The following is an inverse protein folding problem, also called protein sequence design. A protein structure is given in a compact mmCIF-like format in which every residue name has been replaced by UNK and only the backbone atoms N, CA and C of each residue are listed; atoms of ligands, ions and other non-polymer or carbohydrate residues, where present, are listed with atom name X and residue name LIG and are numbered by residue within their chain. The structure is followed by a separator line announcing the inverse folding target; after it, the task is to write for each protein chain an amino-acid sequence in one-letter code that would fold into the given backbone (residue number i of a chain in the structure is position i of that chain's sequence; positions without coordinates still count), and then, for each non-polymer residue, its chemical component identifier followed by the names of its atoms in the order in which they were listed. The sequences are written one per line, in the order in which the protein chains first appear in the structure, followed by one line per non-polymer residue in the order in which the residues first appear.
data_IF_705447551555
#
_entry.id   IF_705447551555
#
_cell.length_a   1.000
_cell.length_b   1.000
_cell.length_c   1.000
_cell.angle_alpha   90.00
_cell.angle_beta   90.00
_cell.angle_gamma   90.00
#
_symmetry.space_group_name_H-M   'P 1'
#
loop_
_entity.id
_entity.type
_entity.pdbx_description
1 polymer ?
#
# COMPACT_ATOMS: atom_id res chain seq x y z
N UNK A 1 17.42 16.67 -50.12
CA UNK A 1 17.65 15.39 -49.16
C UNK A 1 17.01 15.86 -47.93
N UNK A 2 15.93 15.30 -47.75
CA UNK A 2 14.71 15.38 -47.32
C UNK A 2 15.24 14.66 -45.29
N UNK A 3 15.10 15.69 -44.03
CA UNK A 3 15.26 14.80 -43.01
C UNK A 3 14.49 13.75 -42.97
N UNK A 4 13.09 13.40 -43.43
CA UNK A 4 12.61 12.21 -43.50
C UNK A 4 12.97 11.34 -44.01
N UNK A 5 14.03 11.18 -44.61
CA UNK A 5 14.57 9.82 -45.66
C UNK A 5 15.16 9.02 -44.10
N UNK A 6 16.18 10.17 -44.38
CA UNK A 6 17.27 9.60 -42.83
C UNK A 6 16.71 9.49 -41.90
N UNK A 7 15.35 9.02 -41.22
CA UNK A 7 14.57 8.98 -39.93
C UNK A 7 13.82 7.74 -40.41
N UNK A 8 13.66 7.23 -41.74
CA UNK A 8 12.79 6.21 -41.78
C UNK A 8 13.12 5.12 -41.35
N UNK A 9 14.38 4.30 -41.20
CA UNK A 9 14.52 3.34 -39.98
C UNK A 9 14.46 3.69 -38.49
N UNK A 10 14.93 4.94 -38.28
CA UNK A 10 14.56 5.31 -36.77
C UNK A 10 13.37 5.36 -36.13
N UNK A 11 12.21 5.67 -37.11
CA UNK A 11 10.92 6.04 -36.83
C UNK A 11 10.62 4.85 -36.30
N UNK A 12 10.35 4.02 -36.87
CA UNK A 12 10.53 2.26 -35.99
C UNK A 12 10.72 1.72 -34.70
N UNK A 13 12.02 2.00 -34.81
CA UNK A 13 12.70 2.28 -33.21
C UNK A 13 12.26 3.12 -32.38
N UNK A 14 11.79 4.69 -32.77
CA UNK A 14 11.13 5.62 -31.92
C UNK A 14 9.89 4.67 -31.32
N UNK A 15 9.01 4.23 -32.29
CA UNK A 15 7.67 3.74 -32.17
C UNK A 15 8.01 2.24 -31.12
N UNK A 16 8.86 1.29 -31.34
CA UNK A 16 9.40 0.27 -30.32
C UNK A 16 9.90 1.23 -28.94
N UNK A 17 10.59 1.42 -29.09
CA UNK A 17 10.92 2.47 -27.83
C UNK A 17 10.03 3.25 -27.07
N UNK A 18 9.08 3.93 -27.42
CA UNK A 18 7.39 4.63 -27.30
C UNK A 18 6.49 3.07 -26.61
N UNK A 19 6.63 1.69 -27.09
CA UNK A 19 5.94 0.63 -26.21
C UNK A 19 6.21 0.73 -24.87
N UNK A 20 8.01 0.18 -24.67
CA UNK A 20 8.74 0.05 -23.58
C UNK A 20 8.41 1.37 -22.94
N UNK A 21 8.97 2.81 -23.17
CA UNK A 21 8.75 3.72 -22.27
C UNK A 21 7.12 3.58 -21.80
N UNK A 22 6.06 3.11 -22.22
CA UNK A 22 4.92 3.12 -21.38
C UNK A 22 4.64 2.26 -20.39
N UNK A 23 5.62 0.99 -20.31
CA UNK A 23 5.74 0.04 -19.45
C UNK A 23 6.49 0.19 -18.22
N UNK A 24 7.52 1.25 -18.47
CA UNK A 24 8.45 1.92 -17.50
C UNK A 24 7.83 2.76 -16.84
N UNK A 25 6.90 3.71 -17.56
CA UNK A 25 6.12 4.91 -17.32
C UNK A 25 5.00 4.55 -16.04
N UNK A 26 4.33 2.96 -16.64
CA UNK A 26 3.50 2.48 -15.58
C UNK A 26 4.27 1.81 -14.53
N UNK A 27 5.32 1.39 -14.46
CA UNK A 27 6.06 0.75 -13.58
C UNK A 27 6.37 1.62 -12.33
N UNK A 28 7.22 2.97 -12.97
CA UNK A 28 7.08 4.08 -12.01
C UNK A 28 6.31 4.68 -11.40
N UNK A 29 4.99 5.59 -12.40
CA UNK A 29 3.64 5.78 -11.65
C UNK A 29 3.57 4.78 -10.41
N UNK A 30 3.15 3.60 -10.39
CA UNK A 30 2.45 2.75 -9.90
C UNK A 30 3.29 2.48 -8.56
N UNK A 31 4.62 2.63 -8.64
CA UNK A 31 5.71 1.76 -7.83
C UNK A 31 5.86 3.02 -6.58
N UNK A 32 6.64 2.79 -5.57
CA UNK A 32 7.03 3.85 -4.32
C UNK A 32 7.72 5.37 -5.27
N UNK A 33 8.45 4.73 -6.31
CA UNK A 33 9.17 6.35 -7.11
C UNK A 33 7.87 7.14 -7.44
N UNK A 34 6.59 7.18 -7.68
CA UNK A 34 5.66 8.25 -7.95
C UNK A 34 5.36 8.44 -7.07
N UNK A 35 5.61 8.54 -5.63
CA UNK A 35 5.66 9.26 -4.49
C UNK A 35 6.54 10.23 -4.63
N UNK A 36 7.81 10.41 -5.05
CA UNK A 36 8.76 11.85 -5.70
C UNK A 36 8.43 12.41 -6.88
N UNK A 37 8.72 13.66 -6.78
CA UNK A 37 8.43 14.94 -7.59
C UNK A 37 9.23 14.07 -9.02
N UNK A 38 10.56 13.87 -8.60
CA UNK A 38 11.62 13.59 -9.33
C UNK A 38 11.44 12.13 -10.47
N UNK A 39 10.82 11.10 -9.56
CA UNK A 39 10.49 10.00 -10.58
C UNK A 39 9.55 10.51 -11.33
N UNK A 40 8.09 10.95 -10.98
CA UNK A 40 7.05 11.35 -12.20
C UNK A 40 7.51 12.04 -13.08
N UNK A 41 8.59 12.85 -12.56
CA UNK A 41 9.08 14.03 -13.74
C UNK A 41 10.06 13.42 -14.79
N UNK A 42 11.04 12.46 -14.15
CA UNK A 42 11.58 11.82 -15.21
C UNK A 42 11.11 10.78 -16.09
N UNK A 43 10.20 9.86 -15.79
CA UNK A 43 9.33 8.90 -16.40
C UNK A 43 8.69 9.96 -17.45
N UNK A 44 8.10 11.19 -17.31
CA UNK A 44 7.29 12.10 -18.17
C UNK A 44 7.65 12.67 -19.28
N UNK A 45 9.00 12.89 -18.50
CA UNK A 45 9.86 13.55 -19.72
C UNK A 45 9.99 12.51 -20.61
N UNK A 46 10.46 11.35 -20.47
CA UNK A 46 10.69 10.18 -21.49
C UNK A 46 9.44 10.30 -22.56
N UNK A 47 8.22 10.04 -21.80
CA UNK A 47 7.47 9.90 -22.79
C UNK A 47 6.68 11.32 -23.51
N UNK A 48 7.20 12.69 -23.02
CA UNK A 48 7.18 13.78 -23.82
C UNK A 48 8.62 13.70 -24.88
N UNK A 49 9.29 13.24 -24.45
CA UNK A 49 10.48 13.24 -25.66
C UNK A 49 10.12 12.48 -26.84
N UNK A 50 9.56 11.17 -26.75
CA UNK A 50 9.12 9.94 -27.80
C UNK A 50 8.01 10.64 -28.38
N UNK A 51 7.54 11.42 -27.63
CA UNK A 51 6.24 12.06 -28.84
C UNK A 51 6.16 12.97 -29.55
N UNK A 52 7.42 14.22 -28.93
CA UNK A 52 7.97 15.12 -29.81
C UNK A 52 8.87 14.37 -31.35
N UNK A 53 9.43 13.42 -30.56
CA UNK A 53 10.28 12.42 -32.09
C UNK A 53 9.37 11.37 -33.11
N UNK A 54 7.99 11.68 -32.74
CA UNK A 54 7.06 11.24 -33.64
C UNK A 54 6.18 9.76 -33.36
N UNK A 55 6.45 9.64 -31.86
CA UNK A 55 5.35 8.36 -31.11
C UNK A 55 4.23 9.14 -30.66
N UNK A 56 3.41 10.26 -31.35
CA UNK A 56 2.21 11.07 -30.70
C UNK A 56 1.32 10.24 -30.11
N UNK A 57 1.26 9.07 -30.52
CA UNK A 57 0.18 7.78 -29.71
C UNK A 57 0.44 7.77 -28.26
N UNK A 58 1.90 7.87 -28.04
CA UNK A 58 2.32 6.75 -27.00
C UNK A 58 1.33 8.41 -25.37
N UNK A 59 1.52 9.58 -25.65
CA UNK A 59 0.55 10.10 -24.90
C UNK A 59 -1.12 9.94 -24.43
N UNK A 60 -1.55 9.18 -25.24
CA UNK A 60 -2.96 8.92 -24.84
C UNK A 60 -2.65 7.88 -24.10
N UNK A 61 -2.23 6.84 -24.10
CA UNK A 61 -2.15 5.55 -23.01
C UNK A 61 -1.44 6.14 -21.69
N UNK A 62 -0.56 7.10 -22.11
CA UNK A 62 0.08 7.74 -20.43
C UNK A 62 -1.19 7.96 -19.74
N UNK A 63 -1.73 8.83 -20.81
CA UNK A 63 -2.76 10.28 -20.03
C UNK A 63 -3.47 9.56 -19.25
N UNK A 64 -3.94 7.89 -19.89
CA UNK A 64 -4.75 7.30 -18.89
C UNK A 64 -4.66 6.49 -17.96
N UNK A 65 -3.10 6.23 -17.79
CA UNK A 65 -2.57 5.81 -16.79
C UNK A 65 -2.44 6.89 -15.56
N UNK A 66 -1.86 8.40 -16.31
CA UNK A 66 -1.95 9.32 -15.19
C UNK A 66 -3.21 9.72 -14.63
N UNK A 67 -4.50 9.50 -15.35
CA UNK A 67 -6.18 9.53 -14.89
C UNK A 67 -6.07 8.00 -13.39
N UNK A 68 -5.78 7.22 -13.74
CA UNK A 68 -5.67 6.34 -12.57
C UNK A 68 -4.53 6.20 -11.33
N UNK A 69 -3.29 7.32 -11.84
CA UNK A 69 -2.30 7.87 -10.45
C UNK A 69 -3.25 8.60 -10.21
N UNK A 70 -4.15 9.31 -10.74
CA UNK A 70 -4.99 10.77 -9.60
C UNK A 70 -5.73 10.15 -8.99
N UNK A 71 -7.20 8.77 -10.03
CA UNK A 71 -7.61 8.59 -8.87
C UNK A 71 -7.49 7.58 -7.62
N UNK A 72 -6.31 7.15 -7.49
CA UNK A 72 -5.52 6.54 -6.26
C UNK A 72 -4.87 7.44 -5.42
N UNK A 73 -4.76 7.94 -5.76
CA UNK A 73 -3.71 9.22 -4.91
C UNK A 73 -5.13 10.25 -4.16
N UNK A 74 -5.69 10.73 -4.90
CA UNK A 74 -6.77 11.51 -4.39
C UNK A 74 -7.24 11.31 -3.41
N UNK A 75 -7.84 10.06 -3.78
CA UNK A 75 -8.69 9.58 -2.16
C UNK A 75 -7.86 8.81 -1.02
N UNK A 76 -6.82 8.55 -1.36
CA UNK A 76 -6.02 7.79 -0.46
C UNK A 76 -5.34 8.58 0.47
N UNK A 77 -4.06 8.58 0.84
CA UNK A 77 -2.80 9.21 1.31
C UNK A 77 -2.59 11.01 0.92
N UNK A 78 -3.15 11.33 0.24
CA UNK A 78 -3.09 12.67 -0.40
C UNK A 78 -1.95 13.58 0.25
N UNK A 79 -2.01 13.80 1.52
CA UNK A 79 -0.48 14.42 1.87
C UNK A 79 0.25 14.16 2.26
N UNK A 80 1.18 12.28 1.75
CA UNK A 80 2.55 12.40 2.04
C UNK A 80 2.93 12.34 0.26
N UNK A 81 2.04 12.02 -0.73
CA UNK A 81 2.04 12.32 -1.74
C UNK A 81 1.97 13.36 -2.66
N UNK A 82 1.70 14.52 -1.69
CA UNK A 82 1.85 15.62 -2.77
C UNK A 82 2.84 16.07 -3.97
N UNK A 83 4.35 15.75 -3.28
CA UNK A 83 5.06 16.36 -4.59
C UNK A 83 5.19 15.19 -5.86
N UNK A 84 4.46 14.14 -5.60
CA UNK A 84 4.19 13.27 -7.05
C UNK A 84 3.14 13.09 -7.61
N UNK A 85 1.61 14.32 -7.10
CA UNK A 85 0.88 15.09 -7.77
C UNK A 85 1.22 16.13 -8.40
N UNK A 86 1.85 16.97 -7.78
CA UNK A 86 2.42 18.22 -8.32
C UNK A 86 2.93 17.47 -9.77
N UNK A 87 4.00 16.86 -9.41
CA UNK A 87 4.59 16.55 -10.84
C UNK A 87 3.12 15.65 -11.73
N UNK A 88 2.73 15.33 -11.36
CA UNK A 88 1.60 14.51 -12.52
C UNK A 88 0.86 15.68 -12.98
N UNK A 89 0.46 16.56 -12.04
CA UNK A 89 -0.36 17.68 -12.78
C UNK A 89 0.58 18.81 -13.49
N UNK A 90 1.94 18.72 -13.60
CA UNK A 90 2.77 19.23 -14.24
C UNK A 90 2.86 18.76 -15.98
N UNK A 91 3.03 17.17 -15.86
CA UNK A 91 2.49 16.25 -16.78
C UNK A 91 1.63 16.05 -17.40
N UNK A 92 0.42 16.37 -16.87
CA UNK A 92 -0.95 16.19 -17.72
C UNK A 92 -0.87 17.38 -18.25
N UNK A 93 -0.42 18.45 -18.03
CA UNK A 93 -0.26 19.93 -18.75
C UNK A 93 0.22 19.82 -20.21
N UNK A 94 1.54 18.90 -19.92
CA UNK A 94 2.84 18.86 -20.80
C UNK A 94 1.33 17.86 -22.10
N UNK A 95 1.02 16.98 -21.38
CA UNK A 95 0.47 15.66 -22.29
C UNK A 95 -0.75 16.66 -22.94
N UNK A 96 -1.48 17.22 -22.33
CA UNK A 96 -2.17 18.01 -22.75
C UNK A 96 -1.93 18.96 -24.07
N UNK A 97 -0.84 19.26 -23.78
CA UNK A 97 -0.58 19.97 -25.09
C UNK A 97 0.01 19.32 -25.86
N UNK A 98 0.79 18.51 -25.80
CA UNK A 98 1.46 17.22 -26.90
C UNK A 98 0.36 16.20 -27.33
N UNK A 99 -1.21 16.54 -27.21
CA UNK A 99 -2.44 15.79 -28.06
C UNK A 99 -3.47 15.52 -27.23
N UNK A 100 -3.29 15.08 -25.84
CA UNK A 100 -4.18 14.34 -24.63
C UNK A 100 -5.01 15.55 -24.34
N UNK A 101 -5.89 16.55 -25.29
CA UNK A 101 -6.59 17.06 -24.80
C UNK A 101 -8.11 16.96 -23.86
N UNK A 102 -7.88 15.86 -24.43
CA UNK A 102 -9.31 15.15 -23.27
C UNK A 102 -9.03 15.17 -22.13
N UNK A 103 -7.80 15.06 -21.30
CA UNK A 103 -7.86 14.59 -20.24
C UNK A 103 -8.46 16.18 -19.36
N UNK A 104 -8.80 17.11 -20.01
CA UNK A 104 -9.61 18.28 -18.94
C UNK A 104 -10.46 18.33 -18.45
N UNK A 105 -11.30 17.32 -19.38
CA UNK A 105 -12.55 16.75 -18.61
C UNK A 105 -13.04 15.83 -17.60
N UNK A 106 -11.83 14.73 -17.52
CA UNK A 106 -12.09 13.26 -15.99
C UNK A 106 -10.78 14.16 -15.12
N UNK A 107 -9.87 15.22 -15.30
CA UNK A 107 -9.36 15.54 -14.79
C UNK A 107 -10.66 16.87 -13.46
N UNK A 108 -10.66 17.67 -14.45
CA UNK A 108 -12.22 18.67 -13.83
C UNK A 108 -13.03 17.70 -13.12
N UNK A 109 -13.79 16.71 -13.30
CA UNK A 109 -14.87 16.11 -12.65
C UNK A 109 -14.57 15.56 -11.95
N UNK A 110 -13.13 14.82 -11.75
CA UNK A 110 -12.30 13.95 -10.58
C UNK A 110 -11.76 15.52 -9.11
N UNK A 111 -11.66 16.40 -10.24
CA UNK A 111 -11.22 17.38 -9.10
C UNK A 111 -12.63 18.35 -8.45
N UNK A 112 -13.81 18.13 -9.30
CA UNK A 112 -15.18 18.79 -8.89
C UNK A 112 -15.31 17.63 -7.33
N UNK A 113 -15.58 15.95 -7.95
CA UNK A 113 -15.94 15.37 -7.22
C UNK A 113 -15.08 15.52 -6.32
N UNK A 114 -13.72 15.36 -5.92
CA UNK A 114 -13.11 15.38 -4.87
C UNK A 114 -13.14 16.78 -3.74
N UNK A 115 -13.25 18.03 -4.61
CA UNK A 115 -13.90 18.67 -3.72
C UNK A 115 -14.97 19.02 -3.08
N UNK A 116 -15.97 18.30 -3.65
CA UNK A 116 -17.40 17.92 -2.91
C UNK A 116 -17.03 16.76 -2.01
N UNK A 117 -16.18 16.13 -2.15
CA UNK A 117 -15.86 14.80 -0.88
C UNK A 117 -14.84 15.15 0.09
N UNK A 118 -14.05 16.31 -0.29
CA UNK A 118 -13.26 17.43 0.26
C UNK A 118 -14.27 17.87 1.60
N UNK A 119 -14.55 18.03 2.72
CA UNK A 119 -14.82 18.03 3.18
C UNK A 119 -14.05 19.27 3.93
N UNK A 120 -14.65 21.05 3.51
CA UNK A 120 -13.74 22.04 3.71
C UNK A 120 -13.19 21.54 5.11
N UNK A 121 -11.68 21.51 4.94
CA UNK A 121 -10.58 21.14 6.13
C UNK A 121 -10.55 22.63 6.55
N UNK A 122 -11.03 22.81 7.59
CA UNK A 122 -10.18 24.17 8.57
C UNK A 122 -8.82 23.90 8.39
N UNK A 123 -8.51 24.64 7.73
CA UNK A 123 -6.59 24.84 8.25
C UNK A 123 -6.91 25.08 9.86
N UNK A 124 -5.99 23.89 10.57
CA UNK A 124 -5.85 23.87 12.04
C UNK A 124 -6.16 24.81 12.81
N UNK A 125 -6.72 24.95 14.22
CA UNK A 125 -5.92 26.17 14.50
C UNK A 125 -4.86 25.41 15.30
N UNK A 126 -4.20 27.13 14.96
CA UNK A 126 -2.92 27.12 15.18
C UNK A 126 -2.31 26.38 16.67
N UNK A 127 -1.49 26.37 16.91
CA UNK A 127 -0.45 25.27 17.44
C UNK A 127 -0.91 25.49 18.79
N UNK A 128 -1.75 25.26 19.49
CA UNK A 128 -1.79 25.04 21.36
C UNK A 128 -0.25 25.39 21.64
N UNK A 129 -0.09 26.46 22.17
CA UNK A 129 1.51 27.13 22.81
C UNK A 129 1.55 26.16 23.93
N UNK A 130 2.89 25.56 23.75
CA UNK A 130 3.37 24.54 24.39
C UNK A 130 3.57 25.08 26.04
N UNK A 131 2.74 25.02 26.97
CA UNK A 131 2.00 25.50 28.19
C UNK A 131 3.55 24.47 29.06
N UNK A 132 4.16 25.29 28.76
CA UNK A 132 5.84 24.39 29.89
C UNK A 132 5.45 23.86 30.98
N UNK A 133 5.92 22.50 31.33
CA UNK A 133 5.42 21.83 32.10
C UNK A 133 5.84 22.66 34.10
N UNK A 134 5.02 22.96 34.56
CA UNK A 134 5.41 23.52 35.79
C UNK A 134 6.47 22.37 36.75
N UNK A 135 7.03 22.77 37.25
CA UNK A 135 8.05 21.90 37.95
C UNK A 135 7.18 21.70 39.45
N UNK A 136 6.76 20.56 39.60
CA UNK A 136 6.20 19.72 40.83
C UNK A 136 7.27 19.97 42.04
N UNK A 137 7.27 19.85 43.55
CA UNK A 137 8.45 19.86 44.50
C UNK A 137 8.94 18.22 44.30
N UNK A 138 10.20 18.45 44.31
CA UNK A 138 10.74 17.20 44.80
C UNK A 138 10.66 16.97 46.22
N UNK A 139 10.83 15.58 46.45
CA UNK A 139 11.02 15.40 47.78
C UNK A 139 9.27 14.93 48.94
N UNK A 140 8.90 13.61 49.35
CA UNK A 140 8.91 12.93 50.08
C UNK A 140 8.56 11.84 49.88
N UNK A 141 9.03 10.61 50.67
CA UNK A 141 8.74 9.28 51.65
C UNK A 141 8.47 8.49 50.50
N UNK A 142 9.68 7.43 49.89
CA UNK A 142 9.87 5.90 49.07
C UNK A 142 8.42 5.68 49.58
N UNK A 143 8.16 5.37 48.56
CA UNK A 143 6.98 3.82 48.45
C UNK A 143 7.87 3.27 46.90
N UNK A 144 8.10 2.26 46.43
CA UNK A 144 8.53 1.34 45.42
C UNK A 144 6.95 1.50 44.67
N UNK A 145 6.61 2.27 43.76
CA UNK A 145 5.17 2.17 43.01
C UNK A 145 6.12 1.30 41.99
N UNK A 146 6.52 -0.11 41.92
CA UNK A 146 5.63 -1.46 41.27
C UNK A 146 4.73 -0.78 40.33
N UNK A 147 4.98 -0.60 38.88
CA UNK A 147 3.89 -1.16 38.18
C UNK A 147 2.16 -1.25 38.70
N UNK A 148 1.45 -0.16 39.12
CA UNK A 148 0.62 -0.05 39.50
C UNK A 148 -0.27 -1.62 38.69
N UNK A 149 -0.62 -2.55 39.31
CA UNK A 149 -1.73 -2.83 38.68
C UNK A 149 -2.37 -3.33 39.15
N UNK A 150 -3.90 -2.33 38.37
CA UNK A 150 -5.51 -2.04 39.21
C UNK A 150 -6.38 -2.18 37.81
N UNK A 151 -6.51 -3.04 36.87
CA UNK A 151 -6.78 -4.14 37.18
C UNK A 151 -6.16 -5.08 35.47
N UNK A 152 -5.67 -6.00 35.77
CA UNK A 152 -5.40 -7.63 34.87
C UNK A 152 -5.18 -7.37 33.64
N UNK A 153 -3.75 -7.42 33.19
CA UNK A 153 -3.49 -7.80 32.01
C UNK A 153 -3.92 -8.87 31.55
N UNK A 154 -5.35 -9.41 31.96
CA UNK A 154 -5.35 -10.73 31.94
C UNK A 154 -6.65 -10.53 30.74
N UNK A 155 -6.65 -10.83 29.84
CA UNK A 155 -7.61 -11.66 28.44
C UNK A 155 -7.39 -10.82 26.91
N UNK A 156 -6.08 -9.67 27.08
CA UNK A 156 -6.04 -9.21 25.54
C UNK A 156 -7.33 -8.20 25.11
N UNK A 157 -6.90 -8.55 23.97
CA UNK A 157 -8.09 -7.63 22.82
C UNK A 157 -9.98 -8.29 23.33
N UNK A 158 -9.94 -9.73 24.10
CA UNK A 158 -10.89 -10.65 24.56
C UNK A 158 -11.56 -9.85 25.71
N UNK A 159 -10.92 -9.43 26.55
CA UNK A 159 -11.77 -8.50 27.55
C UNK A 159 -12.28 -7.09 26.93
N UNK A 160 -11.81 -6.79 26.17
CA UNK A 160 -12.62 -5.34 25.56
C UNK A 160 -13.93 -5.70 24.53
N UNK A 161 -14.01 -7.47 23.71
CA UNK A 161 -15.12 -7.65 23.46
C UNK A 161 -16.36 -8.14 24.31
N UNK A 162 -16.19 -7.93 25.51
CA UNK A 162 -16.70 -8.59 26.74
C UNK A 162 -17.54 -7.03 27.35
N UNK A 163 -16.80 -5.64 26.74
CA UNK A 163 -17.88 -4.87 27.70
C UNK A 163 -18.63 -4.27 26.69
N UNK A 164 -19.60 -4.04 27.72
CA UNK A 164 -21.32 -3.72 27.41
C UNK A 164 -21.36 -2.43 26.71
N UNK A 165 -19.76 -1.30 27.52
CA UNK A 165 -19.87 0.07 26.75
C UNK A 165 -19.42 0.13 26.03
N UNK A 166 -18.94 -0.73 24.89
CA UNK A 166 -18.83 -0.84 23.59
C UNK A 166 -20.20 -1.29 22.66
N UNK A 167 -20.31 -0.38 21.65
CA UNK A 167 -21.46 -0.06 20.72
C UNK A 167 -21.17 -1.80 20.02
N UNK A 168 -22.54 -2.03 19.80
CA UNK A 168 -22.50 -3.87 19.14
C UNK A 168 -21.28 -3.73 17.76
N UNK A 169 -21.40 -3.01 16.98
CA UNK A 169 -20.67 -2.65 15.66
C UNK A 169 -19.10 -2.83 16.23
N UNK A 170 -18.90 -1.74 16.82
CA UNK A 170 -17.33 -1.95 17.34
C UNK A 170 -16.92 -3.19 17.90
N UNK A 171 -17.47 -3.84 19.02
CA UNK A 171 -17.58 -5.10 19.28
C UNK A 171 -17.11 -6.30 18.59
N UNK A 172 -18.14 -6.54 17.30
CA UNK A 172 -17.91 -7.09 16.62
C UNK A 172 -16.37 -6.80 15.53
N UNK A 173 -16.37 -5.92 15.25
CA UNK A 173 -14.93 -5.42 14.66
C UNK A 173 -14.00 -6.00 15.87
N UNK A 174 -13.98 -5.28 16.67
CA UNK A 174 -12.99 -5.94 17.75
C UNK A 174 -12.48 -7.30 18.01
N UNK A 175 -13.92 -8.23 17.56
CA UNK A 175 -13.62 -9.54 17.72
C UNK A 175 -13.14 -10.36 16.39
N UNK A 176 -13.41 -9.71 15.25
CA UNK A 176 -12.88 -10.17 14.35
C UNK A 176 -11.15 -9.63 13.84
N UNK A 177 -10.83 -8.59 14.73
CA UNK A 177 -9.37 -8.37 14.72
C UNK A 177 -8.83 -8.84 15.23
N UNK A 178 -9.53 -9.36 16.64
CA UNK A 178 -9.06 -10.15 17.57
C UNK A 178 -8.12 -11.66 16.71
N UNK A 179 -9.46 -12.26 16.32
CA UNK A 179 -8.97 -13.51 15.41
C UNK A 179 -7.91 -13.44 14.44
N UNK A 180 -8.09 -12.29 13.57
CA UNK A 180 -7.35 -12.13 12.57
C UNK A 180 -6.17 -11.58 12.56
N UNK A 181 -6.06 -11.03 14.01
CA UNK A 181 -4.16 -10.59 14.48
C UNK A 181 -3.64 -11.98 14.43
N UNK A 182 -4.44 -12.79 15.38
CA UNK A 182 -4.07 -14.05 16.01
C UNK A 182 -3.44 -15.30 15.20
N UNK A 183 -4.35 -15.11 13.62
CA UNK A 183 -3.90 -15.86 12.86
C UNK A 183 -2.97 -15.39 12.13
N UNK A 184 -2.58 -14.21 12.06
CA UNK A 184 -1.45 -13.46 11.36
C UNK A 184 -0.43 -13.72 12.24
N UNK A 185 -0.49 -13.89 13.60
CA UNK A 185 0.91 -13.85 14.25
C UNK A 185 1.21 -15.37 14.14
N UNK A 186 0.18 -16.45 14.19
CA UNK A 186 0.10 -17.95 13.75
C UNK A 186 0.87 -18.22 12.76
N UNK A 187 0.73 -17.88 11.45
CA UNK A 187 1.34 -17.93 10.40
C UNK A 187 2.18 -16.97 9.95
N UNK A 188 2.53 -16.29 10.60
CA UNK A 188 4.21 -15.43 10.41
C UNK A 188 4.89 -16.25 11.09
N UNK A 189 4.48 -16.77 12.51
CA UNK A 189 5.68 -18.09 13.18
C UNK A 189 5.78 -19.05 12.53
N UNK A 190 4.85 -19.64 11.73
CA UNK A 190 4.68 -21.03 11.15
C UNK A 190 5.86 -20.75 9.77
N UNK A 191 5.76 -19.97 9.02
CA UNK A 191 6.81 -19.71 8.55
C UNK A 191 8.28 -18.78 8.29
N UNK A 192 8.32 -19.04 9.65
CA UNK A 192 9.58 -18.34 10.47
C UNK A 192 10.02 -17.02 10.08
N UNK A 193 9.08 -16.46 10.30
CA UNK A 193 9.07 -14.97 10.10
C UNK A 193 8.86 -14.01 11.70
N UNK A 194 9.45 -15.07 12.61
CA UNK A 194 9.13 -14.37 13.99
C UNK A 194 10.32 -13.07 13.81
N UNK A 195 10.06 -12.31 14.22
CA UNK A 195 11.15 -10.67 14.44
C UNK A 195 10.68 -9.74 13.47
N UNK A 196 10.24 -10.70 12.57
CA UNK A 196 9.72 -10.03 10.94
C UNK A 196 8.85 -8.55 11.29
N UNK A 197 9.22 -7.45 10.12
CA UNK A 197 8.44 -6.41 10.68
C UNK A 197 6.75 -6.32 9.90
N UNK A 198 6.24 -7.86 9.73
CA UNK A 198 5.00 -7.88 9.28
C UNK A 198 4.30 -8.56 10.75
N UNK A 199 5.20 -9.02 11.81
CA UNK A 199 5.14 -9.64 13.12
C UNK A 199 4.94 -8.59 14.01
N UNK A 200 5.79 -7.84 13.88
CA UNK A 200 5.67 -6.45 14.93
C UNK A 200 4.63 -5.56 14.89
N UNK A 201 4.12 -5.49 13.61
CA UNK A 201 3.24 -4.75 12.75
C UNK A 201 1.55 -5.65 13.50
N UNK A 202 1.66 -6.85 13.28
CA UNK A 202 0.24 -7.53 13.61
C UNK A 202 0.31 -7.75 15.30
N UNK A 203 1.83 -7.88 15.93
CA UNK A 203 1.82 -7.59 17.61
C UNK A 203 1.15 -5.96 17.97
N UNK A 204 1.59 -5.46 17.20
CA UNK A 204 1.35 -3.80 17.95
C UNK A 204 0.27 -3.60 17.71
N UNK A 205 -0.93 -3.94 16.23
CA UNK A 205 -2.34 -3.60 16.33
C UNK A 205 -2.76 -4.50 17.25
N UNK A 206 -2.67 -5.63 18.01
CA UNK A 206 -3.52 -6.36 18.95
C UNK A 206 -2.90 -5.86 20.33
N UNK A 207 -2.02 -5.41 20.70
CA UNK A 207 -1.69 -5.15 21.73
C UNK A 207 -1.42 -3.71 22.07
N UNK A 208 -1.16 -2.67 20.98
CA UNK A 208 -1.25 -1.61 21.95
C UNK A 208 -2.26 -0.51 21.00
N UNK A 209 -2.63 -0.99 19.51
CA UNK A 209 -3.09 0.22 18.87
C UNK A 209 -4.50 -0.16 19.19
N UNK A 210 -5.63 -1.27 19.28
CA UNK A 210 -6.61 -1.56 19.48
C UNK A 210 -7.12 -1.31 20.51
N UNK A 211 -6.48 -1.70 21.47
CA UNK A 211 -6.62 -1.50 23.03
C UNK A 211 -6.85 0.24 23.38
N UNK A 212 -5.90 0.49 22.68
CA UNK A 212 -5.71 2.28 22.73
C UNK A 212 -6.97 3.09 22.56
N UNK A 213 -7.54 2.67 21.44
CA UNK A 213 -8.32 3.36 20.43
C UNK A 213 -9.79 2.67 21.21
N UNK A 214 -10.04 1.61 21.82
CA UNK A 214 -11.15 1.21 22.63
C UNK A 214 -11.04 1.91 23.99
N UNK A 215 -9.58 2.40 24.66
CA UNK A 215 -9.92 2.76 25.62
C UNK A 215 -10.13 4.72 25.70
N UNK A 216 -9.82 4.93 24.33
CA UNK A 216 -10.17 6.68 24.07
C UNK A 216 -11.65 6.58 24.04
N UNK A 217 -11.89 5.76 24.05
CA UNK A 217 -13.59 5.87 23.35
C UNK A 217 -14.12 5.88 24.99
N UNK A 218 -14.13 4.82 25.55
CA UNK A 218 -13.95 4.42 27.12
C UNK A 218 -13.80 5.66 28.04
N UNK A 219 -12.96 6.54 27.99
CA UNK A 219 -12.90 7.83 28.64
C UNK A 219 -14.07 8.60 28.01
N UNK A 220 -14.58 8.29 27.09
CA UNK A 220 -15.45 9.59 26.83
C UNK A 220 -17.19 9.61 27.79
N UNK A 221 -17.67 10.04 28.30
CA UNK A 221 -18.99 10.43 28.95
C UNK A 221 -19.67 9.19 27.84
N UNK A 222 -20.73 8.58 28.54
CA UNK A 222 -21.17 7.68 27.99
C UNK A 222 -22.27 7.91 27.31
N UNK A 223 -23.09 9.52 27.87
CA UNK A 223 -24.13 10.10 26.65
C UNK A 223 -23.89 11.01 25.47
N UNK A 224 -22.80 11.15 25.68
CA UNK A 224 -22.06 12.32 24.33
C UNK A 224 -21.48 11.49 23.57
N UNK A 225 -20.57 9.99 23.55
CA UNK A 225 -20.11 8.70 22.80
C UNK A 225 -20.68 8.48 21.89
N UNK A 226 -21.97 8.81 21.95
CA UNK A 226 -23.30 8.39 20.62
C UNK A 226 -23.44 9.58 19.52
N UNK A 227 -23.61 10.46 20.62
CA UNK A 227 -24.55 11.86 20.14
C UNK A 227 -23.50 13.21 19.81
N UNK A 228 -22.83 13.40 20.36
CA UNK A 228 -22.02 14.59 20.51
C UNK A 228 -20.72 14.19 19.02
N UNK A 229 -20.69 15.41 18.09
CA UNK A 229 -19.83 15.63 17.45
C UNK A 229 -17.99 15.66 17.90
N UNK A 230 -17.72 14.89 17.52
CA UNK A 230 -15.95 15.31 18.37
C UNK A 230 -15.18 15.56 17.10
N UNK A 231 -15.00 14.98 15.92
CA UNK A 231 -14.04 15.24 14.63
C UNK A 231 -14.99 15.44 13.34
N UNK A 232 -15.25 16.57 12.67
CA UNK A 232 -15.70 16.62 11.00
C UNK A 232 -17.11 15.81 11.45
N UNK A 233 -17.64 16.15 12.48
CA UNK A 233 -18.90 16.04 12.57
C UNK A 233 -19.30 14.72 12.78
N UNK A 234 -18.31 13.61 13.29
CA UNK A 234 -18.67 12.05 13.59
C UNK A 234 -18.73 12.30 15.06
N UNK A 235 -19.54 11.07 15.46
CA UNK A 235 -19.10 10.93 16.98
C UNK A 235 -18.09 10.11 17.55
N UNK A 236 -17.88 9.39 18.41
CA UNK A 236 -17.01 9.26 19.14
C UNK A 236 -17.13 7.09 18.60
N UNK A 237 -18.77 7.32 18.55
CA UNK A 237 -18.53 5.40 18.02
C UNK A 237 -18.27 5.67 16.65
N UNK A 238 -18.71 6.49 15.44
CA UNK A 238 -18.81 6.59 14.53
C UNK A 238 -16.65 6.55 14.23
N UNK A 239 -15.89 7.29 14.78
CA UNK A 239 -14.55 7.30 15.00
C UNK A 239 -13.70 6.17 15.46
N UNK A 240 -14.32 5.21 16.19
CA UNK A 240 -13.62 4.04 17.37
C UNK A 240 -14.15 2.71 16.04
N UNK A 241 -15.37 2.89 15.38
CA UNK A 241 -15.53 2.11 13.98
C UNK A 241 -14.72 2.07 13.08
N UNK A 242 -14.85 3.61 12.69
CA UNK A 242 -13.22 3.75 11.28
C UNK A 242 -11.94 3.50 11.51
N UNK A 243 -11.72 3.56 12.84
CA UNK A 243 -9.87 3.19 13.10
C UNK A 243 -10.00 1.66 13.49
N UNK A 244 -11.23 0.75 14.17
CA UNK A 244 -11.13 -0.22 13.99
C UNK A 244 -10.67 -1.45 12.78
N UNK A 245 -11.75 -0.71 11.84
CA UNK A 245 -11.97 -0.99 10.22
C UNK A 245 -10.51 -0.91 9.73
N UNK A 246 -9.84 0.57 9.86
CA UNK A 246 -8.40 0.54 9.38
C UNK A 246 -7.44 -0.17 10.09
N UNK A 247 -7.66 -0.64 11.82
CA UNK A 247 -6.56 -1.48 11.90
C UNK A 247 -7.00 -3.45 11.38
N UNK A 248 -7.85 -3.43 11.51
CA UNK A 248 -8.18 -4.97 10.15
C UNK A 248 -8.04 -5.00 9.54
N UNK A 249 -8.06 -3.90 8.03
CA UNK A 249 -7.48 -3.82 6.99
C UNK A 249 -5.82 -3.60 7.20
N UNK A 250 -5.04 -3.29 7.88
CA UNK A 250 -3.65 -3.59 8.43
C UNK A 250 -3.23 -4.62 8.64
N UNK A 251 -4.49 -5.78 9.55
CA UNK A 251 -3.64 -6.89 9.88
C UNK A 251 -4.10 -7.73 8.40
N UNK A 252 -5.21 -7.78 7.69
CA UNK A 252 -5.09 -8.38 6.35
C UNK A 252 -4.23 -8.27 5.33
N UNK A 253 -3.67 -7.15 5.10
CA UNK A 253 -2.81 -6.71 4.14
C UNK A 253 -1.77 -7.41 4.58
N UNK A 254 -1.15 -7.78 6.09
CA UNK A 254 -0.29 -8.11 6.49
C UNK A 254 -0.78 -10.18 6.05
N UNK A 255 -1.52 -10.92 6.50
CA UNK A 255 -2.20 -12.28 5.98
C UNK A 255 -1.76 -11.96 4.30
N UNK A 256 -2.19 -11.46 4.12
CA UNK A 256 -2.01 -11.20 2.43
C UNK A 256 -0.92 -11.84 1.83
N UNK A 257 0.11 -10.66 2.76
CA UNK A 257 2.04 -10.39 2.05
C UNK A 257 2.30 -11.75 2.81
N UNK A 258 1.99 -12.44 3.79
CA UNK A 258 2.67 -13.58 4.10
C UNK A 258 2.06 -14.60 3.53
N UNK A 259 0.91 -14.71 2.96
CA UNK A 259 0.67 -15.66 2.03
C UNK A 259 1.03 -15.74 0.77
N UNK A 260 1.25 -14.62 0.21
CA UNK A 260 1.92 -14.39 -1.00
C UNK A 260 3.79 -15.06 -1.01
N UNK A 261 4.29 -14.60 0.00
CA UNK A 261 5.41 -15.01 0.44
C UNK A 261 5.82 -16.40 0.78
N UNK A 262 4.88 -17.04 1.13
CA UNK A 262 4.46 -18.38 1.46
C UNK A 262 4.66 -19.07 0.22
N UNK A 263 3.32 -18.41 -0.81
CA UNK A 263 3.38 -18.80 -1.90
C UNK A 263 4.72 -19.30 -3.20
N UNK A 264 5.15 -18.26 -3.01
CA UNK A 264 6.62 -18.20 -3.38
C UNK A 264 7.66 -18.89 -3.11
N UNK A 265 8.17 -19.10 -1.60
CA UNK A 265 8.88 -20.08 -1.48
C UNK A 265 8.54 -21.70 -2.07
N UNK A 266 7.03 -22.20 -2.22
CA UNK A 266 6.46 -23.40 -1.81
C UNK A 266 7.19 -23.22 -3.92
N UNK A 267 6.52 -22.51 -4.86
CA UNK A 267 7.11 -22.73 -6.04
C UNK A 267 8.41 -22.82 -6.44
N UNK A 268 9.33 -22.09 -5.70
CA UNK A 268 10.66 -22.28 -5.74
C UNK A 268 11.14 -23.37 -5.34
N UNK A 269 10.89 -24.05 -4.65
CA UNK A 269 11.16 -25.06 -3.75
C UNK A 269 10.56 -26.40 -5.09
N UNK A 270 9.40 -26.42 -5.29
CA UNK A 270 9.36 -27.03 -6.61
C UNK A 270 9.99 -27.21 -7.98
N UNK A 271 10.41 -25.87 -7.92
CA UNK A 271 11.42 -25.75 -9.27
C UNK A 271 12.34 -26.68 -9.02
N UNK A 272 13.04 -26.12 -8.30
CA UNK A 272 14.50 -27.26 -7.57
C UNK A 272 14.31 -28.44 -7.71
N UNK A 273 13.06 -28.78 -6.86
CA UNK A 273 12.68 -29.93 -6.81
C UNK A 273 12.29 -30.60 -8.42
N UNK A 274 11.92 -29.95 -8.78
CA UNK A 274 11.67 -30.20 -10.73
C UNK A 274 13.27 -30.96 -11.02
N UNK A 275 13.75 -29.57 -11.41
CA UNK A 275 15.45 -29.51 -11.55
C UNK A 275 16.16 -31.00 -11.54
N UNK A 276 16.08 -31.26 -9.73
CA UNK A 276 17.50 -32.15 -8.87
C UNK A 276 17.00 -33.58 -9.32
N UNK A 277 15.33 -33.65 -9.27
CA UNK A 277 14.73 -34.88 -9.39
C UNK A 277 13.96 -35.31 -10.86
N UNK A 278 14.08 -34.60 -11.96
CA UNK A 278 13.54 -34.67 -12.93
C UNK A 278 14.83 -35.77 -13.79
N UNK A 279 15.01 -36.63 -14.14
CA UNK A 279 15.43 -37.15 -14.91
C UNK A 279 14.74 -36.84 -16.17
N UNK A 280 16.28 -36.72 -17.04
CA UNK A 280 16.19 -36.89 -18.38
C UNK A 280 16.19 -37.72 -18.62
N UNK A 281 15.03 -38.51 -19.23
CA UNK A 281 14.31 -39.40 -19.63
C UNK A 281 15.48 -39.37 -21.04
N UNK A 282 16.58 -40.29 -20.55
CA UNK A 282 17.98 -40.72 -21.34
C UNK A 282 17.16 -41.16 -22.61
N UNK A 283 16.95 -40.76 -23.77
CA UNK A 283 16.73 -40.94 -24.95
C UNK A 283 18.02 -42.08 -25.37
N UNK A 284 17.30 -43.33 -24.48
CA UNK A 284 17.96 -44.40 -24.78
C UNK A 284 17.23 -45.32 -25.76
N UNK A 285 17.22 -44.79 -27.12
CA UNK A 285 16.64 -45.15 -28.05
C UNK A 285 17.09 -45.24 -29.14
N UNK A 286 18.51 -44.31 -29.96
CA UNK A 286 18.53 -43.73 -31.07
C UNK A 286 20.19 -43.89 -31.66
N UNK A 287 20.90 -44.78 -30.22
CA UNK A 287 22.30 -44.73 -30.93
C UNK A 287 23.50 -45.95 -30.53
N UNK A 288 22.30 -47.10 -30.51
CA UNK A 288 23.20 -48.47 -30.32
C UNK A 288 22.74 -49.40 -31.34
N UNK A 289 23.92 -48.55 -32.54
CA UNK A 289 24.20 -49.46 -33.49
C UNK A 289 25.40 -50.39 -33.05
N UNK A 290 25.40 -51.40 -32.94
CA UNK A 290 26.68 -52.09 -33.05
C UNK A 290 27.21 -52.90 -33.87
N UNK A 291 28.54 -52.19 -34.50
CA UNK A 291 28.29 -52.92 -36.14
C UNK A 291 29.00 -54.43 -35.74
N UNK A 292 28.43 -55.55 -36.10
CA UNK A 292 29.05 -56.44 -35.62
C UNK A 292 29.99 -57.25 -36.98
N UNK A 293 31.21 -57.08 -36.81
CA UNK A 293 31.85 -57.67 -37.32
C UNK A 293 32.01 -59.09 -38.11
N UNK A 294 31.64 -59.46 -38.91
CA UNK A 294 31.22 -61.06 -39.39
C UNK A 294 32.45 -61.36 -39.96
N UNK A 295 33.57 -62.07 -39.36
CA UNK A 295 34.84 -62.81 -40.03
C UNK A 295 34.52 -64.07 -41.07
N UNK A 296 34.59 -64.18 -41.99
CA UNK A 296 34.01 -65.00 -42.75
C UNK A 296 35.20 -66.62 -42.62
N UNK A 297 34.58 -67.70 -42.54
CA UNK A 297 35.76 -69.33 -41.94
C UNK A 297 37.14 -69.16 -42.31
#
# INVERSE_FOLDING_TARGET
MDLGDLLGPLGWMVQVAAAFAIAFFAQTVFSRQGETFAGVARASAVIALLAVLGAAWVVHPAAGMLLGFFGSRAFGNWRAAQPGLLAGLLAAAVFMALGAGWLIYPLFFMGMAWLASSPFREPAPERAVPVAPVPLPQQAGGVILTKSPAGAQDAGLGGYVRDERLPADARAQLAALNLRSQEALDLLRAQGQAGSEAEYVARAIREEYAPNAVEAYLKLPRTLADSAPLQDGKTGRALLVEQLELLLDGVQDVLNSALQSGGQELLTHGRFLRDRFAKPTLDLGADLRVPVEVKPR
#
